data_IF_250076976811
#
_entry.id   IF_250076976811
#
_cell.length_a   1.000
_cell.length_b   1.000
_cell.length_c   1.000
_cell.angle_alpha   90.00
_cell.angle_beta   90.00
_cell.angle_gamma   90.00
#
_symmetry.space_group_name_H-M   'P 1'
#
loop_
_entity.id
_entity.type
_entity.pdbx_description
1 polymer ?
#
# COMPACT_ATOMS: atom_id res chain seq x y z
N UNK A 1 -2.42 -9.94 16.52
CA UNK A 1 -1.26 -10.16 16.34
C UNK A 1 -0.46 -11.24 15.01
N UNK A 2 -1.02 -12.28 14.84
CA UNK A 2 -0.49 -13.53 13.76
C UNK A 2 -0.57 -12.33 12.68
N UNK A 3 -1.97 -12.16 12.38
CA UNK A 3 -2.53 -11.36 10.89
C UNK A 3 -1.35 -10.27 10.63
N UNK A 4 -0.89 -8.84 11.79
CA UNK A 4 0.67 -8.45 11.49
C UNK A 4 1.15 -8.56 10.88
N UNK A 5 1.81 -9.91 11.52
CA UNK A 5 3.19 -10.18 11.42
C UNK A 5 3.34 -11.13 9.87
N UNK A 6 2.26 -11.67 10.04
CA UNK A 6 2.25 -12.45 8.08
C UNK A 6 2.25 -11.17 7.29
N UNK A 7 1.37 -10.50 7.90
CA UNK A 7 1.50 -8.85 6.65
C UNK A 7 2.87 -8.57 6.65
N UNK A 8 3.20 -7.99 7.62
CA UNK A 8 4.77 -7.55 7.54
C UNK A 8 5.60 -8.35 6.92
N UNK A 9 5.42 -9.62 7.13
CA UNK A 9 6.36 -11.07 6.90
C UNK A 9 6.50 -11.06 4.84
N UNK A 10 5.18 -11.13 4.53
CA UNK A 10 5.35 -11.63 2.81
C UNK A 10 5.37 -10.00 2.61
N UNK A 11 5.39 -8.52 3.01
CA UNK A 11 5.82 -7.73 2.17
C UNK A 11 7.46 -7.38 2.52
N UNK A 12 8.13 -7.58 3.64
CA UNK A 12 9.35 -7.82 3.42
C UNK A 12 10.02 -8.93 2.53
N UNK A 13 9.08 -9.88 2.65
CA UNK A 13 9.91 -11.34 1.97
C UNK A 13 9.91 -10.51 0.10
N UNK A 14 8.52 -10.25 -0.18
CA UNK A 14 8.21 -9.87 -1.88
C UNK A 14 9.55 -8.52 -1.96
N UNK A 15 9.97 -7.67 -0.99
CA UNK A 15 10.40 -6.76 -1.36
C UNK A 15 11.73 -7.06 -1.07
N UNK A 16 12.36 -8.02 -0.45
CA UNK A 16 13.65 -8.57 -0.33
C UNK A 16 13.86 -9.54 -1.73
N UNK A 17 13.12 -10.13 -2.31
CA UNK A 17 13.39 -10.73 -3.70
C UNK A 17 14.39 -9.68 -4.54
N UNK A 18 15.29 -10.31 -4.84
CA UNK A 18 16.24 -9.40 -6.35
C UNK A 18 15.87 -9.65 -7.81
N UNK A 19 15.85 -7.89 -7.97
CA UNK A 19 15.21 -7.87 -9.34
C UNK A 19 15.81 -8.46 -10.43
N UNK A 20 15.23 -9.82 -10.74
CA UNK A 20 15.30 -11.10 -11.81
C UNK A 20 13.79 -11.27 -12.25
N UNK A 21 13.82 -11.92 -13.52
CA UNK A 21 12.54 -12.42 -13.43
C UNK A 21 11.46 -13.72 -12.88
N UNK A 22 12.58 -14.12 -11.53
CA UNK A 22 11.74 -15.06 -10.90
C UNK A 22 10.72 -13.89 -9.91
N UNK A 23 10.82 -12.54 -9.80
CA UNK A 23 10.15 -11.81 -9.33
C UNK A 23 8.61 -12.14 -9.61
N UNK A 24 8.19 -12.75 -11.13
CA UNK A 24 7.12 -12.66 -11.72
C UNK A 24 6.67 -13.82 -11.35
N UNK A 25 6.98 -14.92 -11.20
CA UNK A 25 6.76 -16.38 -10.32
C UNK A 25 6.35 -16.04 -8.79
N UNK A 26 7.05 -15.31 -7.76
CA UNK A 26 7.16 -15.10 -6.86
C UNK A 26 5.57 -14.07 -6.93
N UNK A 27 5.73 -12.91 -7.04
CA UNK A 27 4.81 -12.32 -7.26
C UNK A 27 3.43 -13.19 -7.44
N UNK A 28 3.02 -13.67 -8.86
CA UNK A 28 2.07 -14.32 -8.55
C UNK A 28 1.92 -15.61 -7.61
N UNK A 29 2.26 -15.97 -6.85
CA UNK A 29 2.49 -17.47 -5.67
C UNK A 29 1.99 -16.23 -5.08
N UNK A 30 2.65 -14.99 -4.25
CA UNK A 30 2.15 -14.40 -3.50
C UNK A 30 0.57 -13.87 -3.30
N UNK A 31 0.30 -13.50 -4.83
CA UNK A 31 -1.00 -12.95 -5.29
C UNK A 31 -1.92 -13.88 -5.33
N UNK A 32 -1.53 -15.51 -5.24
CA UNK A 32 -2.66 -15.85 -5.73
C UNK A 32 -3.18 -16.84 -3.80
N UNK A 33 -1.77 -16.07 -2.57
CA UNK A 33 -1.98 -16.64 -1.64
C UNK A 33 -3.34 -15.39 -1.01
N UNK A 34 -2.61 -14.23 -1.44
CA UNK A 34 -3.42 -12.97 -0.96
C UNK A 34 -5.21 -13.22 -1.37
N UNK A 35 -5.18 -14.00 -2.74
CA UNK A 35 -6.75 -14.12 -3.31
C UNK A 35 -7.73 -15.08 -2.22
N UNK A 36 -6.40 -16.53 -2.41
CA UNK A 36 -7.38 -17.13 -0.94
C UNK A 36 -7.81 -16.35 0.39
N UNK A 37 -6.60 -15.65 1.10
CA UNK A 37 -6.95 -14.92 2.40
C UNK A 37 -7.88 -14.02 1.78
N UNK A 38 -7.95 -13.67 0.94
CA UNK A 38 -9.57 -12.39 0.59
C UNK A 38 -10.62 -13.38 0.81
N UNK A 39 -10.55 -14.42 -0.07
CA UNK A 39 -11.93 -15.25 0.12
C UNK A 39 -12.20 -15.85 0.69
N UNK A 40 -11.49 -16.07 1.75
CA UNK A 40 -11.23 -16.87 3.39
C UNK A 40 -12.17 -15.50 4.26
N UNK A 41 -11.88 -14.49 4.30
CA UNK A 41 -12.21 -13.57 5.15
C UNK A 41 -13.65 -13.16 3.97
N UNK A 42 -14.14 -13.58 3.75
CA UNK A 42 -15.70 -12.83 2.99
C UNK A 42 -15.72 -11.59 2.48
N UNK A 43 -14.85 -10.63 2.60
CA UNK A 43 -14.85 -9.61 1.88
C UNK A 43 -15.67 -9.02 0.50
N UNK A 44 -15.73 -8.24 0.33
CA UNK A 44 -16.45 -8.06 -1.00
C UNK A 44 -15.51 -7.23 -2.24
N UNK A 45 -15.31 -8.06 -3.04
CA UNK A 45 -13.97 -7.36 -4.38
C UNK A 45 -14.16 -5.79 -4.52
N UNK A 46 -15.54 -5.26 -4.15
CA UNK A 46 -15.43 -4.12 -4.69
C UNK A 46 -14.98 -2.80 -4.01
N UNK A 47 -14.86 -3.44 -2.27
CA UNK A 47 -14.21 -2.67 -1.47
C UNK A 47 -12.17 -2.68 -1.85
N UNK A 48 -11.83 -4.05 -2.07
CA UNK A 48 -10.51 -3.73 -2.60
C UNK A 48 -10.61 -2.95 -4.00
N UNK A 49 -10.92 -3.10 -4.80
CA UNK A 49 -11.03 -2.04 -6.21
C UNK A 49 -11.08 -0.85 -5.81
N UNK A 50 -12.13 -0.60 -5.21
CA UNK A 50 -12.23 1.01 -4.75
C UNK A 50 -10.61 1.72 -4.00
N UNK A 51 -10.22 0.88 -2.86
CA UNK A 51 -8.73 0.96 -2.27
C UNK A 51 -7.67 1.30 -3.07
N UNK A 52 -7.91 0.30 -4.19
CA UNK A 52 -6.61 0.02 -5.05
C UNK A 52 -6.56 1.06 -5.70
N UNK A 53 -8.15 1.40 -6.60
CA UNK A 53 -8.08 2.69 -7.63
C UNK A 53 -7.69 3.52 -6.68
N UNK A 54 -8.11 4.55 -5.68
CA UNK A 54 -7.29 5.75 -4.90
C UNK A 54 -5.77 5.32 -5.04
N UNK A 55 -5.33 4.39 -4.54
CA UNK A 55 -3.93 4.43 -4.56
C UNK A 55 -3.01 4.03 -5.53
N UNK A 56 -3.99 3.35 -6.65
CA UNK A 56 -3.15 3.24 -7.53
C UNK A 56 -2.04 4.30 -9.10
N UNK A 57 -3.24 5.42 -9.07
CA UNK A 57 -2.95 6.41 -9.45
C UNK A 57 -0.66 7.00 -8.93
N UNK A 58 -0.91 6.82 -7.75
CA UNK A 58 0.33 7.42 -7.13
C UNK A 58 1.22 6.23 -7.37
N UNK A 59 1.41 4.95 -7.30
CA UNK A 59 2.05 4.14 -7.73
C UNK A 59 2.14 4.22 -8.90
N UNK A 60 1.06 4.43 -9.91
CA UNK A 60 1.72 4.22 -11.49
C UNK A 60 2.34 5.83 -11.83
N UNK A 61 2.21 6.67 -11.35
CA UNK A 61 3.02 8.32 -11.40
C UNK A 61 4.51 7.63 -10.98
N UNK A 62 4.59 7.08 -9.99
CA UNK A 62 6.15 6.66 -9.51
C UNK A 62 7.12 5.74 -10.40
N UNK A 63 6.49 4.73 -10.70
CA UNK A 63 6.71 3.52 -12.01
C UNK A 63 7.32 4.54 -13.12
N UNK A 64 5.90 4.99 -13.69
CA UNK A 64 5.91 5.71 -15.04
C UNK A 64 7.16 6.58 -14.87
N UNK A 65 7.77 7.39 -14.03
CA UNK A 65 8.79 8.28 -13.36
C UNK A 65 10.39 7.73 -13.26
N UNK A 66 10.17 6.73 -13.34
CA UNK A 66 11.04 5.66 -13.07
C UNK A 66 11.76 5.12 -14.34
N UNK A 67 10.75 5.19 -15.83
CA UNK A 67 10.90 4.75 -16.94
C UNK A 67 11.86 5.98 -17.99
N UNK A 68 11.69 7.06 -16.95
CA UNK A 68 12.48 8.52 -17.64
C UNK A 68 13.75 8.56 -17.12
N UNK A 69 14.19 7.21 -15.69
CA UNK A 69 15.03 7.77 -15.24
C UNK A 69 16.21 6.20 -15.91
N UNK A 70 17.44 6.67 -15.81
CA UNK A 70 18.73 5.80 -15.74
C UNK A 70 18.96 5.03 -14.39
N UNK A 71 18.60 3.52 -14.15
CA UNK A 71 18.49 2.49 -13.37
C UNK A 71 20.50 2.09 -13.18
N UNK A 72 20.58 2.58 -11.45
CA UNK A 72 22.26 1.71 -11.64
C UNK A 72 22.19 0.41 -11.84
N UNK A 73 21.49 -0.50 -11.76
CA UNK A 73 21.23 -1.42 -11.49
C UNK A 73 21.71 -2.24 -12.95
N UNK A 74 21.87 -1.71 -14.25
CA UNK A 74 22.27 -2.37 -14.91
C UNK A 74 23.70 -1.84 -15.91
N UNK A 75 24.32 -1.98 -16.49
CA UNK A 75 25.62 -1.88 -16.80
C UNK A 75 25.47 -1.48 -18.53
N UNK A 76 24.64 -1.88 -19.36
CA UNK A 76 24.15 -2.20 -20.49
C UNK A 76 22.66 -1.60 -20.64
N UNK A 77 22.40 -0.04 -21.57
CA UNK A 77 21.42 0.56 -22.09
C UNK A 77 21.11 0.48 -23.59
N UNK A 78 20.23 -0.55 -23.79
CA UNK A 78 19.21 -0.60 -25.12
C UNK A 78 18.16 0.12 -25.36
N UNK A 79 18.87 1.26 -26.08
CA UNK A 79 17.57 1.99 -26.17
C UNK A 79 16.59 1.98 -27.20
N UNK A 80 15.36 2.10 -27.04
CA UNK A 80 13.82 1.34 -27.72
C UNK A 80 14.09 2.54 -28.34
N UNK A 81 13.59 3.56 -27.56
CA UNK A 81 12.63 4.75 -28.77
C UNK A 81 13.66 5.79 -28.11
N UNK A 82 13.59 6.65 -28.67
CA UNK A 82 14.13 8.43 -28.59
C UNK A 82 12.76 9.03 -28.89
N UNK A 83 12.06 9.88 -27.90
CA UNK A 83 11.22 10.71 -27.46
C UNK A 83 11.65 11.46 -28.10
N UNK A 84 10.81 13.12 -29.14
CA UNK A 84 11.30 14.33 -29.63
C UNK A 84 11.73 15.33 -28.89
N UNK A 85 11.52 14.80 -27.67
CA UNK A 85 11.95 15.91 -26.00
C UNK A 85 13.74 15.50 -25.94
N UNK A 86 14.46 14.35 -26.77
CA UNK A 86 15.63 14.50 -25.74
C UNK A 86 15.70 13.37 -25.13
N UNK A 87 14.31 12.49 -24.82
CA UNK A 87 14.33 11.40 -23.54
C UNK A 87 14.01 10.32 -24.36
N UNK A 88 15.27 9.58 -23.52
CA UNK A 88 15.67 8.29 -24.12
C UNK A 88 14.92 7.08 -23.50
N UNK A 89 14.18 6.15 -23.97
CA UNK A 89 13.07 5.14 -23.13
C UNK A 89 14.38 3.83 -23.40
N UNK A 90 14.97 3.34 -22.11
CA UNK A 90 15.77 2.22 -22.27
C UNK A 90 15.03 0.96 -22.14
N UNK A 91 14.91 -0.40 -22.67
CA UNK A 91 14.63 -1.81 -22.32
C UNK A 91 14.74 -2.39 -20.99
N UNK A 92 15.86 -1.69 -20.04
CA UNK A 92 15.67 -2.40 -18.93
C UNK A 92 15.28 -1.61 -18.08
N UNK A 93 14.79 0.14 -18.34
CA UNK A 93 14.12 0.72 -17.25
C UNK A 93 12.47 0.21 -17.14
N UNK A 94 12.42 -0.13 -18.55
CA UNK A 94 11.02 -0.58 -18.78
C UNK A 94 10.85 -1.75 -18.11
N UNK A 95 11.86 -2.52 -17.78
CA UNK A 95 11.38 -4.37 -17.23
C UNK A 95 11.60 -3.80 -16.02
N UNK A 96 12.71 -3.09 -15.39
CA UNK A 96 12.88 -2.59 -13.91
C UNK A 96 11.39 -1.84 -13.52
N UNK A 97 10.82 -0.76 -14.21
CA UNK A 97 9.07 -0.61 -13.73
C UNK A 97 8.40 -1.50 -13.68
N UNK A 98 8.51 -2.43 -14.57
CA UNK A 98 7.41 -3.58 -14.84
C UNK A 98 7.80 -4.72 -13.09
N UNK A 99 9.22 -4.80 -13.04
CA UNK A 99 9.10 -5.62 -11.87
C UNK A 99 8.71 -4.67 -10.47
N UNK A 100 8.70 -3.00 -10.41
CA UNK A 100 7.89 -2.61 -9.88
C UNK A 100 6.82 -2.17 -9.40
N UNK A 101 6.12 -2.64 -10.49
CA UNK A 101 4.56 -2.60 -10.35
C UNK A 101 3.91 -3.91 -9.73
N UNK A 102 4.75 -4.88 -10.46
CA UNK A 102 4.26 -6.37 -9.37
C UNK A 102 4.74 -6.38 -8.01
N UNK A 103 5.80 -5.65 -7.26
CA UNK A 103 5.95 -5.71 -5.99
C UNK A 103 5.16 -4.93 -5.26
N UNK A 104 4.64 -3.49 -6.34
CA UNK A 104 3.81 -2.37 -5.43
C UNK A 104 2.58 -3.55 -5.26
N UNK A 105 1.96 -3.76 -6.22
CA UNK A 105 0.69 -4.24 -6.44
C UNK A 105 0.82 -4.92 -5.64
N UNK A 106 1.88 -6.19 -5.42
CA UNK A 106 1.19 -7.53 -4.36
C UNK A 106 1.63 -6.87 -3.29
N UNK A 107 2.35 -5.79 -2.06
CA UNK A 107 2.68 -4.79 -1.49
C UNK A 107 1.18 -4.20 -0.69
N UNK A 108 0.99 -3.35 -1.62
CA UNK A 108 -0.63 -2.30 -1.25
C UNK A 108 -2.13 -3.53 -1.39
N UNK A 109 -1.79 -4.72 -2.43
CA UNK A 109 -3.04 -5.92 -1.72
C UNK A 109 -2.66 -6.84 -0.25
N UNK A 110 -1.70 -6.68 0.21
CA UNK A 110 -1.31 -7.27 1.84
C UNK A 110 -1.73 -5.86 2.55
N UNK A 111 -1.58 -4.81 2.40
CA UNK A 111 -1.46 -3.52 3.57
C UNK A 111 -3.21 -3.42 3.36
N UNK A 112 -3.82 -3.41 2.31
CA UNK A 112 -5.39 -3.33 2.19
C UNK A 112 -5.78 -4.77 2.81
N UNK A 113 -5.91 -5.89 2.25
CA UNK A 113 -5.93 -7.01 3.53
C UNK A 113 -5.74 -6.88 4.82
N UNK A 114 -4.84 -6.20 5.97
CA UNK A 114 -4.69 -5.78 6.62
C UNK A 114 -5.72 -4.64 7.24
N UNK A 115 -5.59 -3.50 6.41
CA UNK A 115 -6.11 -2.81 6.98
C UNK A 115 -8.11 -2.95 6.91
N UNK A 116 -8.07 -3.75 6.24
CA UNK A 116 -9.56 -4.73 5.83
C UNK A 116 -10.34 -5.25 7.29
N UNK A 117 -9.03 -5.92 7.66
CA UNK A 117 -9.59 -7.37 8.27
C UNK A 117 -8.87 -6.79 9.93
N UNK A 118 -8.44 -5.80 9.98
CA UNK A 118 -8.10 -5.18 11.56
C UNK A 118 -8.42 -3.76 11.84
N UNK A 119 -8.83 -3.67 12.90
CA UNK A 119 -9.32 -2.73 13.53
C UNK A 119 -8.20 -1.66 13.85
N UNK A 120 -8.44 -0.42 13.50
CA UNK A 120 -6.71 0.62 14.26
C UNK A 120 -5.92 0.22 15.56
N UNK A 121 -7.76 0.19 16.46
CA UNK A 121 -7.08 0.10 18.04
C UNK A 121 -6.32 -1.52 18.16
N UNK A 122 -6.80 -2.38 17.21
CA UNK A 122 -6.10 -3.83 17.36
C UNK A 122 -4.71 -4.21 16.84
N UNK A 123 -4.39 -2.89 15.57
CA UNK A 123 -3.04 -2.62 15.36
C UNK A 123 -1.77 -2.08 16.10
N UNK A 124 -2.81 -1.17 16.88
CA UNK A 124 -1.84 -0.36 17.52
C UNK A 124 -1.22 -1.14 18.70
N UNK A 125 -2.37 -1.86 19.80
CA UNK A 125 -1.96 -3.02 20.68
C UNK A 125 -1.11 -3.77 20.26
N UNK A 126 -1.26 -4.61 18.94
CA UNK A 126 -0.59 -5.49 18.55
C UNK A 126 0.93 -5.03 18.02
N UNK A 127 0.74 -3.46 17.74
CA UNK A 127 2.48 -3.14 17.71
C UNK A 127 3.10 -2.53 18.68
N UNK A 128 2.11 -2.42 19.57
CA UNK A 128 3.24 -2.06 21.40
C UNK A 128 3.38 -3.69 21.78
N UNK A 129 3.03 -4.36 21.63
CA UNK A 129 3.40 -5.94 21.96
C UNK A 129 4.36 -6.43 20.86
N UNK A 130 4.22 -5.90 19.93
CA UNK A 130 5.73 -6.43 18.92
C UNK A 130 7.27 -5.76 19.25
N UNK A 131 7.06 -4.81 20.47
CA UNK A 131 8.38 -3.85 20.76
C UNK A 131 8.29 -2.05 20.76
N UNK A 132 6.89 -1.65 20.22
CA UNK A 132 7.13 -0.24 19.89
C UNK A 132 7.08 0.07 21.55
N UNK A 133 7.56 1.33 21.67
CA UNK A 133 7.50 1.92 23.59
C UNK A 133 6.43 2.23 23.80
N UNK A 134 6.29 1.91 24.82
CA UNK A 134 4.60 1.78 25.59
C UNK A 134 4.54 3.53 25.37
N UNK A 135 5.18 4.64 25.43
CA UNK A 135 5.00 6.13 25.44
C UNK A 135 4.43 6.12 24.09
N UNK A 136 4.66 5.83 22.67
CA UNK A 136 4.72 5.43 21.42
C UNK A 136 2.60 5.04 21.33
N UNK A 137 2.39 3.95 21.99
CA UNK A 137 1.36 3.26 22.44
C UNK A 137 0.03 3.58 22.63
N UNK A 138 0.64 4.39 23.86
CA UNK A 138 -0.17 5.24 24.75
C UNK A 138 -0.43 6.66 23.95
N UNK A 139 0.14 7.30 23.49
CA UNK A 139 0.03 8.92 22.45
C UNK A 139 -0.67 8.47 21.43
N UNK A 140 -0.81 7.34 20.29
CA UNK A 140 -1.26 7.10 19.33
C UNK A 140 -2.58 6.53 20.03
N UNK A 141 -2.85 5.65 21.15
CA UNK A 141 -3.87 5.86 21.82
C UNK A 141 -4.62 6.62 21.94
N UNK A 142 -4.23 7.68 22.73
CA UNK A 142 -5.22 8.87 22.81
C UNK A 142 -5.02 9.75 21.82
N UNK A 143 -4.44 9.73 20.86
CA UNK A 143 -4.97 10.19 19.26
C UNK A 143 -6.01 10.18 18.89
N UNK A 144 -5.83 8.46 18.58
CA UNK A 144 -7.05 8.17 18.28
C UNK A 144 -8.89 8.45 18.88
N UNK A 145 -8.44 7.84 20.40
CA UNK A 145 -9.62 8.46 21.10
C UNK A 145 -10.10 9.78 20.83
N UNK A 146 -8.79 10.94 20.83
CA UNK A 146 -9.65 12.35 20.32
C UNK A 146 -10.00 12.55 19.14
N UNK A 147 -9.50 12.01 18.09
CA UNK A 147 -10.27 11.92 16.87
C UNK A 147 -11.23 11.39 16.85
N UNK A 148 -12.09 10.44 17.66
CA UNK A 148 -13.29 10.39 17.69
C UNK A 148 -14.14 11.18 18.58
N UNK A 149 -13.69 11.65 19.91
CA UNK A 149 -14.39 12.48 20.55
C UNK A 149 -14.60 14.19 19.17
N UNK A 150 -13.26 14.50 18.78
CA UNK A 150 -13.87 15.80 17.72
C UNK A 150 -14.54 15.43 16.32
N UNK A 151 -14.88 14.17 15.91
CA UNK A 151 -15.70 13.61 14.92
C UNK A 151 -17.24 13.76 15.11
N UNK A 152 -17.23 13.39 16.54
CA UNK A 152 -18.97 13.39 17.11
C UNK A 152 -19.03 14.68 17.23
N UNK A 153 -18.20 15.21 17.61
CA UNK A 153 -18.39 17.11 18.32
C UNK A 153 -19.42 17.57 16.71
N UNK A 154 -17.94 17.75 16.24
CA UNK A 154 -18.27 18.35 14.69
C UNK A 154 -19.52 17.95 13.72
N UNK A 155 -20.03 16.42 13.96
CA UNK A 155 -21.01 15.85 13.49
C UNK A 155 -22.33 16.82 14.63
N UNK A 156 -22.49 16.61 15.67
CA UNK A 156 -22.96 17.15 16.75
C UNK A 156 -23.33 18.78 16.60
N UNK A 157 -22.21 19.55 16.30
CA UNK A 157 -21.95 21.19 15.96
C UNK A 157 -22.96 21.71 14.03
N UNK A 158 -22.57 20.35 13.31
CA UNK A 158 -23.42 20.51 11.94
C UNK A 158 -24.56 20.22 11.91
N UNK A 159 -25.13 19.32 12.93
CA UNK A 159 -26.26 19.28 13.12
C UNK A 159 -27.67 20.53 13.73
N UNK A 160 -26.39 20.87 14.91
CA UNK A 160 -27.14 21.96 15.49
C UNK A 160 -26.78 23.29 14.59
N UNK A 161 -25.78 23.41 13.59
CA UNK A 161 -26.38 24.59 12.81
C UNK A 161 -27.08 24.68 11.54
N UNK A 162 -27.47 23.23 10.99
CA UNK A 162 -28.42 22.82 10.18
C UNK A 162 -30.10 23.10 11.03
N UNK A 163 -29.85 22.76 11.46
CA UNK A 163 -31.27 22.92 12.67
C UNK A 163 -31.55 24.25 12.95
N UNK A 164 -30.73 25.27 12.86
CA UNK A 164 -30.78 26.72 13.19
C UNK A 164 -31.27 27.54 11.77
N UNK A 165 -31.14 26.71 10.43
CA UNK A 165 -31.37 27.19 9.23
C UNK A 165 -30.07 28.01 8.64
N UNK A 166 -28.76 27.43 8.97
CA UNK A 166 -27.69 28.23 8.53
C UNK A 166 -27.54 27.10 7.21
N UNK A 167 -27.22 27.78 6.51
CA UNK A 167 -26.83 27.46 5.20
C UNK A 167 -25.31 27.41 4.87
#
# INVERSE_FOLDING_TARGET
RVKIIIAFAAIIAIVAVPYSTVIYTVGAVFFIFFAVMWAACGLSPIVYLKRLVVILPFGIFLIVFQIFFKNRYYENFTTIATLPFGIEVYAESVQFASILLVKFLVSVSFIILLSSTTRTQDLLEGAGRLGLPAEFTLTLGMMLRYLYVFGYMIRKMTQSLETRCFD
#
